data_IF_786967135869
#
_entry.id   IF_786967135869
#
_cell.length_a   1.000
_cell.length_b   1.000
_cell.length_c   1.000
_cell.angle_alpha   90.00
_cell.angle_beta   90.00
_cell.angle_gamma   90.00
#
_symmetry.space_group_name_H-M   'P 1'
#
loop_
_entity.id
_entity.type
_entity.pdbx_description
1 polymer ?
#
# COMPACT_ATOMS: atom_id res chain seq x y z
N UNK A 1 -19.18 17.54 -3.73
CA UNK A 1 -20.17 16.83 -2.58
C UNK A 1 -21.05 16.10 -3.30
N UNK A 2 -21.36 14.81 -3.06
CA UNK A 2 -22.27 13.63 -3.84
C UNK A 2 -24.25 14.19 -3.37
N UNK A 3 -24.39 14.29 -4.21
CA UNK A 3 -25.78 14.62 -4.43
C UNK A 3 -26.71 13.25 -4.41
N UNK A 4 -27.60 13.04 -3.08
CA UNK A 4 -28.31 12.00 -3.32
C UNK A 4 -29.92 12.63 -4.34
N UNK A 5 -30.15 11.20 -4.62
CA UNK A 5 -30.86 10.97 -5.92
C UNK A 5 -32.17 11.65 -5.27
N UNK A 6 -32.30 11.02 -4.10
CA UNK A 6 -33.75 10.91 -3.28
C UNK A 6 -33.99 12.63 -3.79
N UNK A 7 -33.52 13.54 -3.01
CA UNK A 7 -33.39 15.12 -3.01
C UNK A 7 -33.92 15.54 -4.00
N UNK A 8 -33.90 14.79 -5.14
CA UNK A 8 -34.00 15.20 -6.33
C UNK A 8 -35.92 15.40 -6.76
N UNK A 9 -36.26 16.44 -7.63
CA UNK A 9 -37.91 16.19 -8.51
C UNK A 9 -37.95 14.92 -9.12
N UNK A 10 -39.02 14.43 -8.90
CA UNK A 10 -39.95 13.66 -9.70
C UNK A 10 -39.04 11.81 -9.92
N UNK A 11 -38.30 12.08 -8.70
CA UNK A 11 -37.69 10.60 -8.36
C UNK A 11 -38.81 9.82 -7.61
N UNK A 12 -38.63 8.37 -7.72
CA UNK A 12 -39.06 7.01 -6.87
C UNK A 12 -38.92 6.99 -5.60
N UNK A 13 -39.61 7.21 -4.35
CA UNK A 13 -39.40 7.13 -3.23
C UNK A 13 -38.18 5.79 -3.29
N UNK A 14 -37.73 5.66 -1.83
CA UNK A 14 -36.77 4.66 -1.69
C UNK A 14 -37.57 3.50 -1.30
N UNK A 15 -37.40 2.19 -1.29
CA UNK A 15 -38.29 0.74 -1.41
C UNK A 15 -37.67 -0.26 -1.04
N UNK A 16 -37.72 -1.38 -1.14
CA UNK A 16 -36.97 -2.87 -0.56
C UNK A 16 -36.17 -2.89 -1.95
N UNK A 17 -36.43 -2.67 -2.91
CA UNK A 17 -35.90 -3.44 -4.04
C UNK A 17 -34.68 -1.91 -4.29
N UNK A 18 -35.09 -0.74 -3.99
CA UNK A 18 -33.95 0.45 -4.61
C UNK A 18 -34.19 1.37 -2.96
N UNK A 19 -33.40 1.34 -2.45
CA UNK A 19 -33.45 1.80 -1.04
C UNK A 19 -33.12 3.15 -0.99
N UNK A 20 -32.46 3.42 -1.85
CA UNK A 20 -32.11 4.65 -2.45
C UNK A 20 -32.93 5.59 -3.48
N UNK A 21 -33.99 5.62 -2.93
CA UNK A 21 -34.72 5.46 -4.49
C UNK A 21 -34.26 5.15 -5.52
N UNK A 22 -35.12 5.62 -6.36
CA UNK A 22 -34.70 5.17 -8.11
C UNK A 22 -35.32 6.39 -9.59
N UNK A 23 -34.50 6.65 -10.17
CA UNK A 23 -35.06 6.86 -11.47
C UNK A 23 -36.40 6.94 -11.68
N UNK A 24 -37.39 7.67 -12.36
CA UNK A 24 -38.76 7.72 -12.77
C UNK A 24 -38.41 7.89 -14.22
N UNK A 25 -38.84 7.04 -15.05
CA UNK A 25 -39.68 7.50 -16.44
C UNK A 25 -40.24 7.88 -17.01
N UNK A 26 -40.24 8.98 -17.94
CA UNK A 26 -41.30 10.24 -18.14
C UNK A 26 -42.31 9.35 -19.05
N UNK A 27 -43.41 9.55 -18.64
CA UNK A 27 -44.47 8.96 -19.18
C UNK A 27 -45.78 9.90 -20.06
N UNK A 28 -44.88 11.14 -20.48
CA UNK A 28 -45.42 11.74 -21.24
C UNK A 28 -45.91 13.31 -21.17
N UNK A 29 -45.76 13.87 -19.47
CA UNK A 29 -46.03 14.35 -18.81
C UNK A 29 -45.12 15.17 -17.96
N UNK A 30 -44.21 15.24 -18.36
CA UNK A 30 -42.50 15.65 -17.56
C UNK A 30 -42.50 15.31 -16.49
N UNK A 31 -42.98 14.29 -15.81
CA UNK A 31 -43.02 13.78 -15.03
C UNK A 31 -41.80 12.87 -14.11
N UNK A 32 -40.85 12.47 -15.73
CA UNK A 32 -40.02 11.57 -15.18
C UNK A 32 -38.89 12.36 -14.84
N UNK A 33 -37.72 11.71 -14.38
CA UNK A 33 -36.38 12.46 -13.10
C UNK A 33 -35.83 13.41 -14.24
N UNK A 34 -35.71 14.26 -14.07
CA UNK A 34 -34.97 15.32 -15.14
C UNK A 34 -33.57 14.68 -15.05
N UNK A 35 -32.14 14.90 -16.52
CA UNK A 35 -31.20 14.66 -16.48
C UNK A 35 -30.47 16.00 -15.73
N UNK A 36 -30.29 16.02 -14.24
CA UNK A 36 -29.46 16.99 -13.96
C UNK A 36 -28.33 16.77 -13.94
N UNK A 37 -27.47 18.01 -14.78
CA UNK A 37 -26.27 18.05 -15.24
C UNK A 37 -25.36 17.43 -13.45
N UNK A 38 -25.50 18.06 -12.55
CA UNK A 38 -24.83 17.82 -11.45
C UNK A 38 -24.85 16.32 -10.57
N UNK A 39 -26.19 15.98 -11.07
CA UNK A 39 -26.24 14.34 -10.79
C UNK A 39 -25.57 13.43 -11.60
N UNK A 40 -25.88 13.92 -12.72
CA UNK A 40 -25.34 12.86 -14.16
C UNK A 40 -23.71 13.12 -14.36
N UNK A 41 -23.14 14.17 -13.94
CA UNK A 41 -21.51 14.98 -14.01
C UNK A 41 -20.98 13.76 -12.96
N UNK A 42 -21.52 14.16 -11.74
CA UNK A 42 -20.54 13.62 -10.67
C UNK A 42 -20.35 11.82 -11.09
N UNK A 43 -21.43 11.48 -11.35
CA UNK A 43 -21.23 9.97 -11.63
C UNK A 43 -20.20 9.48 -13.08
N UNK A 44 -20.58 10.67 -13.94
CA UNK A 44 -19.72 10.47 -15.41
C UNK A 44 -17.66 10.32 -14.15
N UNK A 45 -17.93 12.22 -13.28
CA UNK A 45 -16.52 12.11 -13.08
C UNK A 45 -15.86 10.83 -12.58
N UNK A 46 -16.99 10.11 -11.31
CA UNK A 46 -16.67 8.97 -10.36
C UNK A 46 -15.98 7.82 -11.71
N UNK A 47 -16.50 7.69 -12.32
CA UNK A 47 -16.36 6.49 -13.16
C UNK A 47 -15.17 6.67 -14.27
N UNK A 48 -14.84 8.01 -14.90
CA UNK A 48 -13.75 8.60 -15.65
C UNK A 48 -12.40 8.32 -14.61
N UNK A 49 -12.90 8.84 -13.53
CA UNK A 49 -11.38 8.92 -12.58
C UNK A 49 -11.18 7.08 -12.40
N UNK A 50 -12.42 6.51 -11.96
CA UNK A 50 -11.50 5.01 -11.75
C UNK A 50 -11.18 4.51 -12.67
N UNK A 51 -11.63 5.01 -13.88
CA UNK A 51 -10.91 4.13 -15.26
C UNK A 51 -9.44 4.89 -15.05
N UNK A 52 -8.92 5.72 -14.80
CA UNK A 52 -7.93 6.65 -14.64
C UNK A 52 -7.12 6.14 -14.43
N UNK A 53 -7.50 5.91 -12.60
CA UNK A 53 -6.88 5.51 -11.70
C UNK A 53 -6.04 3.58 -12.00
N UNK A 54 -7.45 3.10 -12.50
CA UNK A 54 -7.20 1.35 -13.07
C UNK A 54 -6.21 1.37 -14.06
N UNK A 55 -5.67 2.28 -14.86
CA UNK A 55 -4.87 2.14 -16.27
C UNK A 55 -5.76 1.44 -17.11
N UNK A 56 -7.23 0.99 -17.20
CA UNK A 56 -7.96 0.06 -17.84
C UNK A 56 -8.43 1.14 -19.06
N UNK A 57 -8.72 0.83 -20.32
CA UNK A 57 -8.98 1.26 -21.46
C UNK A 57 -10.48 1.31 -22.16
N UNK A 58 -11.12 2.11 -22.03
CA UNK A 58 -12.13 1.59 -22.46
C UNK A 58 -12.47 1.35 -23.60
N UNK A 59 -13.70 0.15 -23.59
CA UNK A 59 -13.51 -0.82 -24.80
C UNK A 59 -15.12 -0.46 -25.18
N UNK A 60 -15.56 0.84 -25.17
CA UNK A 60 -16.48 1.12 -26.01
C UNK A 60 -18.15 0.39 -26.00
N UNK A 61 -17.65 -0.59 -25.06
CA UNK A 61 -19.27 -1.79 -25.11
C UNK A 61 -19.86 -1.69 -23.80
N UNK A 62 -21.03 -1.85 -24.03
CA UNK A 62 -22.12 -1.81 -22.42
C UNK A 62 -21.16 -3.07 -21.38
N UNK A 63 -21.85 -2.55 -20.09
CA UNK A 63 -21.04 -2.84 -19.05
C UNK A 63 -21.71 -4.14 -18.77
N UNK A 64 -21.93 -5.71 -19.39
CA UNK A 64 -22.56 -6.22 -18.72
C UNK A 64 -22.37 -7.92 -18.96
N UNK A 65 -23.02 -8.56 -18.32
CA UNK A 65 -22.35 -10.34 -18.69
C UNK A 65 -22.03 -11.09 -19.82
N UNK A 66 -22.15 -10.09 -21.29
CA UNK A 66 -21.79 -11.00 -22.45
C UNK A 66 -20.37 -9.96 -22.88
N UNK A 67 -20.51 -8.50 -22.47
CA UNK A 67 -19.05 -7.95 -22.65
C UNK A 67 -18.32 -7.87 -22.03
N UNK A 68 -18.97 -8.21 -20.49
CA UNK A 68 -18.04 -7.61 -19.02
C UNK A 68 -18.38 -6.60 -18.53
N UNK A 69 -17.57 -7.01 -17.02
CA UNK A 69 -18.10 -5.21 -16.66
C UNK A 69 -16.72 -4.43 -16.14
N UNK A 70 -16.65 -3.66 -17.20
CA UNK A 70 -15.27 -3.13 -17.07
C UNK A 70 -15.32 -2.18 -16.07
N UNK A 71 -16.31 -1.28 -15.67
CA UNK A 71 -16.23 -1.02 -14.43
C UNK A 71 -15.64 -1.64 -13.32
N UNK A 72 -16.40 -2.50 -13.12
CA UNK A 72 -16.03 -3.31 -12.11
C UNK A 72 -14.38 -4.13 -12.37
N UNK A 73 -14.45 -4.04 -12.97
CA UNK A 73 -12.58 -4.65 -13.19
C UNK A 73 -11.63 -3.16 -12.69
N UNK A 74 -11.87 -2.28 -13.50
CA UNK A 74 -11.48 -0.69 -13.38
C UNK A 74 -11.38 -0.33 -12.00
N UNK A 75 -12.56 -0.65 -10.91
CA UNK A 75 -12.21 -0.46 -9.08
C UNK A 75 -12.17 -1.56 -8.74
N UNK A 76 -11.84 -2.79 -9.06
CA UNK A 76 -10.39 -3.38 -8.41
C UNK A 76 -9.33 -3.45 -8.85
N UNK A 77 -9.30 -2.79 -9.59
CA UNK A 77 -7.48 -2.74 -9.99
C UNK A 77 -7.18 -1.15 -9.51
N UNK A 78 -8.08 -0.19 -9.35
CA UNK A 78 -7.90 0.89 -8.86
C UNK A 78 -7.60 1.13 -7.50
N UNK A 79 -8.51 0.07 -6.88
CA UNK A 79 -8.02 -0.61 -5.46
C UNK A 79 -7.01 -1.05 -4.88
N UNK A 80 -6.52 -2.02 -6.08
CA UNK A 80 -5.53 -3.16 -5.91
C UNK A 80 -4.09 -1.82 -5.91
N UNK A 81 -4.18 -0.98 -7.01
CA UNK A 81 -3.16 0.08 -7.39
C UNK A 81 -2.62 1.14 -6.26
N UNK A 82 -3.77 1.64 -5.21
CA UNK A 82 -4.12 2.56 -4.18
C UNK A 82 -3.50 1.69 -2.78
N UNK A 83 -4.11 0.09 -2.43
CA UNK A 83 -3.80 -0.36 -1.26
C UNK A 83 -2.18 -0.75 -1.55
N UNK A 84 -1.71 -1.39 -2.78
CA UNK A 84 -0.36 -1.86 -2.96
C UNK A 84 0.42 -1.04 -3.27
N UNK A 85 0.70 0.76 -3.53
CA UNK A 85 1.17 1.19 -3.88
C UNK A 85 2.04 1.61 -2.65
N UNK A 86 3.38 1.60 -3.01
CA UNK A 86 4.70 1.43 -2.82
C UNK A 86 5.95 2.70 -3.40
N UNK A 87 6.71 3.43 -2.38
CA UNK A 87 8.16 3.94 -3.05
C UNK A 87 8.81 3.11 -2.54
N UNK A 88 9.88 2.88 -3.43
CA UNK A 88 11.18 2.26 -3.45
C UNK A 88 11.87 3.20 -2.53
N UNK A 89 12.09 2.98 -1.52
CA UNK A 89 13.40 4.04 -0.78
C UNK A 89 14.39 3.40 -0.52
N UNK A 90 14.67 2.15 -0.72
CA UNK A 90 16.34 1.24 -0.48
C UNK A 90 17.17 2.17 -1.00
N UNK A 91 17.40 2.90 -1.91
CA UNK A 91 18.30 3.54 -1.94
C UNK A 91 19.08 5.02 -1.08
N UNK A 92 18.11 5.25 -0.47
CA UNK A 92 18.20 6.04 0.87
C UNK A 92 18.62 5.43 2.37
N UNK A 93 18.46 4.36 1.95
CA UNK A 93 18.61 3.55 3.59
C UNK A 93 20.22 3.05 3.17
N UNK A 94 21.48 3.23 4.02
CA UNK A 94 22.71 2.86 4.10
C UNK A 94 22.61 1.79 5.30
N UNK A 95 23.35 0.96 4.78
CA UNK A 95 24.17 -0.39 5.54
C UNK A 95 25.25 -0.35 6.13
N UNK A 96 25.61 -1.12 7.39
CA UNK A 96 27.20 -0.38 8.33
C UNK A 96 28.27 -1.24 7.56
N UNK A 97 29.18 -0.46 7.28
CA UNK A 97 30.33 -0.09 6.56
C UNK A 97 31.19 -1.89 6.51
N UNK A 98 30.66 -2.56 7.65
CA UNK A 98 31.10 -4.41 7.68
C UNK A 98 30.12 -5.23 7.31
N UNK A 99 29.50 -4.75 6.33
CA UNK A 99 28.14 -5.11 5.69
C UNK A 99 28.31 -4.92 3.91
N UNK A 100 28.31 -6.49 3.38
CA UNK A 100 27.99 -6.14 2.28
C UNK A 100 26.91 -6.77 1.74
N UNK A 101 25.68 -5.81 1.13
CA UNK A 101 24.34 -6.24 0.91
C UNK A 101 24.00 -7.31 -0.13
N UNK A 102 23.23 -8.57 0.18
CA UNK A 102 23.19 -9.45 -1.24
C UNK A 102 21.55 -8.83 -1.30
N UNK A 103 20.38 -8.41 -0.25
CA UNK A 103 19.19 -7.92 -0.96
C UNK A 103 19.18 -7.11 -0.03
N UNK A 104 18.50 -5.49 -0.47
CA UNK A 104 17.94 -4.38 0.33
C UNK A 104 16.90 -4.29 -0.36
N UNK A 105 15.81 -4.67 -0.33
CA UNK A 105 14.36 -3.42 -0.81
C UNK A 105 14.02 -3.05 1.34
N UNK A 106 13.47 -1.63 0.68
CA UNK A 106 12.75 -0.68 1.68
C UNK A 106 12.03 -0.14 0.99
N UNK A 107 10.34 -0.68 1.39
CA UNK A 107 9.29 0.26 0.08
C UNK A 107 8.43 0.71 2.01
N UNK A 108 8.12 2.11 0.91
CA UNK A 108 7.04 2.95 1.90
C UNK A 108 5.39 2.76 0.92
N UNK A 109 4.71 2.12 1.62
CA UNK A 109 3.43 2.32 1.47
C UNK A 109 2.71 3.00 1.41
N UNK A 110 1.68 3.45 1.08
CA UNK A 110 0.71 4.57 0.93
C UNK A 110 0.34 4.98 2.26
N UNK A 111 -0.27 3.64 2.98
CA UNK A 111 -0.81 3.63 4.56
C UNK A 111 -0.37 3.60 5.03
N UNK A 112 1.22 4.30 5.13
CA UNK A 112 1.85 4.49 6.21
C UNK A 112 3.01 3.50 6.46
N UNK A 113 2.32 2.24 6.09
CA UNK A 113 3.75 0.93 6.57
C UNK A 113 4.91 1.15 5.63
N UNK A 114 5.94 0.38 6.47
CA UNK A 114 7.60 0.84 6.12
C UNK A 114 7.21 -1.11 6.22
N UNK A 115 8.10 -1.86 4.45
CA UNK A 115 8.12 -3.01 4.56
C UNK A 115 9.94 -2.94 4.19
N UNK A 116 10.76 -3.67 5.71
CA UNK A 116 12.48 -3.69 5.28
C UNK A 116 12.46 -5.38 5.27
N UNK A 117 13.10 -5.89 4.05
CA UNK A 117 13.82 -7.11 3.51
C UNK A 117 15.10 -6.81 2.88
N UNK A 118 16.02 -7.38 4.20
CA UNK A 118 17.70 -7.16 3.95
C UNK A 118 18.51 -8.49 4.50
N UNK A 119 18.98 -8.56 3.02
CA UNK A 119 19.97 -10.27 3.76
C UNK A 119 21.68 -9.19 3.05
N UNK A 120 22.35 -9.56 4.06
CA UNK A 120 24.02 -9.04 3.68
C UNK A 120 25.25 -9.93 3.95
N UNK A 121 26.53 -9.66 3.51
CA UNK A 121 27.51 -10.77 4.10
C UNK A 121 28.38 -9.71 5.30
N UNK A 122 28.66 -10.26 6.12
CA UNK A 122 29.36 -9.43 7.02
C UNK A 122 30.80 -9.64 6.94
N UNK A 123 31.40 -8.17 6.59
CA UNK A 123 32.78 -8.63 6.24
C UNK A 123 33.77 -7.89 7.46
N UNK A 124 33.35 -7.36 8.51
CA UNK A 124 34.08 -6.94 9.71
C UNK A 124 32.88 -6.61 11.29
N UNK A 125 33.95 -6.87 11.76
CA UNK A 125 32.87 -6.97 13.11
C UNK A 125 32.33 -5.67 13.68
N UNK A 126 31.01 -5.80 13.90
CA UNK A 126 30.16 -4.78 14.25
C UNK A 126 30.01 -4.95 16.11
N UNK A 127 29.64 -3.26 16.47
CA UNK A 127 30.66 -3.30 17.61
C UNK A 127 28.45 -3.62 18.02
N UNK A 128 28.38 -3.43 19.53
CA UNK A 128 27.14 -3.38 20.23
C UNK A 128 27.26 -1.39 20.20
N UNK A 129 25.32 -1.33 19.61
CA UNK A 129 24.62 -0.08 19.45
C UNK A 129 25.17 0.40 18.13
N UNK A 130 25.89 -0.22 17.21
CA UNK A 130 26.05 0.08 15.99
C UNK A 130 24.79 0.15 15.01
N UNK A 131 24.96 0.92 14.04
CA UNK A 131 23.41 1.15 13.39
C UNK A 131 23.73 -0.36 12.09
N UNK A 132 22.69 -1.91 11.94
CA UNK A 132 23.19 -2.27 11.04
C UNK A 132 22.31 -1.38 9.47
N UNK A 133 21.52 -1.30 10.01
CA UNK A 133 20.68 -0.20 8.57
C UNK A 133 20.36 1.57 9.29
N UNK A 134 20.59 2.61 8.47
CA UNK A 134 20.77 3.65 8.61
C UNK A 134 19.37 4.46 7.48
N UNK A 135 19.28 5.69 7.84
CA UNK A 135 18.14 6.22 6.80
C UNK A 135 16.86 6.24 6.28
N UNK A 136 16.29 5.24 7.66
CA UNK A 136 14.97 4.44 7.38
C UNK A 136 14.13 5.77 7.50
N UNK A 137 12.37 6.04 6.99
CA UNK A 137 12.15 6.43 7.84
C UNK A 137 11.53 6.88 9.15
N UNK A 138 11.60 7.93 9.79
CA UNK A 138 11.07 7.69 11.39
C UNK A 138 9.88 7.36 12.05
N UNK A 139 9.97 6.48 12.42
CA UNK A 139 8.04 5.61 12.94
C UNK A 139 8.63 5.76 14.54
N UNK A 140 7.77 4.38 14.15
CA UNK A 140 8.10 3.71 15.94
C UNK A 140 8.95 3.42 16.46
N UNK A 141 9.37 4.30 17.40
CA UNK A 141 10.27 4.42 18.13
C UNK A 141 10.51 3.39 19.49
N UNK A 142 11.82 2.85 19.58
CA UNK A 142 12.54 1.86 20.48
C UNK A 142 11.54 0.04 20.69
N UNK A 143 11.32 -0.09 19.42
CA UNK A 143 10.84 -1.37 18.79
C UNK A 143 12.19 -2.48 18.69
N UNK A 144 12.28 -3.11 19.94
CA UNK A 144 12.94 -4.36 19.72
C UNK A 144 12.35 -5.73 18.28
N UNK A 145 13.41 -5.83 17.52
CA UNK A 145 13.35 -6.43 16.08
C UNK A 145 14.15 -7.45 16.06
N UNK A 146 13.59 -8.77 16.18
CA UNK A 146 14.57 -9.56 16.09
C UNK A 146 15.39 -9.66 14.75
N UNK A 147 16.90 -9.99 14.28
CA UNK A 147 17.16 -10.18 13.26
C UNK A 147 18.09 -11.23 13.12
N UNK A 148 18.74 -12.29 12.39
CA UNK A 148 19.32 -13.63 12.05
C UNK A 148 20.44 -13.29 11.62
N UNK A 149 21.41 -13.61 12.52
CA UNK A 149 23.22 -14.17 12.15
C UNK A 149 23.11 -15.73 11.76
N UNK A 150 23.88 -15.64 10.76
CA UNK A 150 23.83 -17.31 10.82
C UNK A 150 25.66 -17.17 9.73
N UNK A 151 26.44 -18.80 10.58
CA UNK A 151 27.83 -18.93 10.12
C UNK A 151 27.43 -20.01 8.76
N UNK A 152 27.46 -19.97 7.09
CA UNK A 152 27.44 -20.73 6.22
C UNK A 152 25.97 -21.41 6.49
N UNK A 153 25.95 -22.55 6.39
CA UNK A 153 24.63 -23.56 6.47
C UNK A 153 24.36 -24.15 7.79
N UNK A 154 24.82 -23.50 9.01
CA UNK A 154 24.43 -22.89 10.61
C UNK A 154 23.12 -22.78 10.89
N UNK A 155 23.20 -23.38 12.12
CA UNK A 155 21.71 -23.18 12.51
C UNK A 155 21.34 -21.28 12.44
N UNK A 156 20.19 -20.34 12.14
CA UNK A 156 20.30 -18.81 12.08
C UNK A 156 20.48 -19.06 13.67
N UNK A 157 20.72 -17.97 14.28
CA UNK A 157 20.91 -17.50 15.67
C UNK A 157 19.99 -16.29 15.52
N UNK A 158 18.94 -15.84 16.09
CA UNK A 158 17.78 -14.94 16.56
C UNK A 158 18.84 -13.46 17.57
N UNK A 159 19.12 -12.56 16.94
CA UNK A 159 19.67 -11.17 17.71
C UNK A 159 18.84 -10.47 17.83
N UNK A 160 18.82 -9.39 18.67
CA UNK A 160 17.71 -8.25 19.16
C UNK A 160 18.19 -7.33 18.08
N UNK A 161 17.74 -6.11 17.27
CA UNK A 161 18.08 -4.68 17.28
C UNK A 161 17.22 -3.89 17.89
N UNK A 162 17.32 -2.44 17.87
CA UNK A 162 16.70 -1.88 18.39
C UNK A 162 16.05 -0.59 16.92
N UNK A 163 14.76 -0.24 17.05
CA UNK A 163 14.46 1.13 15.98
C UNK A 163 14.97 2.40 16.92
N UNK A 164 15.22 3.38 16.53
CA UNK A 164 15.52 4.23 17.26
C UNK A 164 16.25 5.78 15.77
N UNK A 165 15.26 7.02 15.83
CA UNK A 165 16.10 7.68 14.81
C UNK A 165 16.27 7.39 13.66
N UNK A 166 15.71 6.63 13.01
CA UNK A 166 15.55 6.11 11.49
C UNK A 166 16.66 4.97 11.27
N UNK A 167 17.08 4.60 12.45
CA UNK A 167 17.92 3.17 12.47
C UNK A 167 17.78 2.17 13.03
N UNK A 168 18.08 1.41 12.40
CA UNK A 168 18.41 -0.28 13.82
C UNK A 168 19.75 -0.38 13.71
N UNK A 169 19.65 -0.26 15.25
CA UNK A 169 20.80 -0.83 15.92
C UNK A 169 20.70 -2.40 16.46
N UNK A 170 22.11 -2.63 16.54
CA UNK A 170 21.98 -4.42 17.14
C UNK A 170 22.19 -3.76 19.00
N UNK A 171 21.81 -4.93 19.31
CA UNK A 171 21.95 -4.82 21.11
C UNK A 171 23.00 -6.12 21.51
N UNK A 172 23.88 -6.27 20.21
CA UNK A 172 24.51 -7.47 20.84
C UNK A 172 26.15 -7.23 19.71
N UNK A 173 27.34 -7.78 19.98
CA UNK A 173 28.60 -7.34 19.46
C UNK A 173 28.27 -8.99 18.15
N UNK A 174 28.52 -8.75 16.81
CA UNK A 174 28.71 -9.43 15.91
C UNK A 174 30.12 -9.55 15.51
N UNK A 175 30.49 -10.88 15.63
CA UNK A 175 32.00 -10.97 15.50
C UNK A 175 31.89 -11.52 13.83
N UNK A 176 32.64 -11.42 12.82
CA UNK A 176 32.79 -12.02 11.85
C UNK A 176 33.14 -13.22 11.63
N UNK A 177 34.20 -13.32 12.30
CA UNK A 177 34.47 -14.97 12.89
C UNK A 177 33.94 -16.02 13.00
N UNK A 178 32.64 -15.39 13.97
CA UNK A 178 31.18 -16.54 14.16
C UNK A 178 30.45 -16.24 13.45
N UNK A 179 30.04 -15.75 12.43
CA UNK A 179 29.04 -15.16 12.04
C UNK A 179 29.29 -14.63 10.39
N UNK A 180 28.87 -15.37 9.39
CA UNK A 180 29.05 -14.11 7.89
C UNK A 180 27.97 -14.23 7.27
N UNK A 181 26.66 -14.40 7.46
CA UNK A 181 25.24 -13.64 7.06
C UNK A 181 24.55 -13.01 7.96
N UNK A 182 23.77 -11.94 7.85
CA UNK A 182 22.84 -11.24 8.15
C UNK A 182 21.63 -10.87 7.38
N UNK A 183 20.57 -11.27 8.02
CA UNK A 183 18.65 -11.17 7.60
C UNK A 183 18.08 -10.68 8.54
N UNK A 184 17.33 -9.65 7.97
CA UNK A 184 16.24 -8.72 8.63
C UNK A 184 14.91 -8.93 7.58
N UNK A 185 14.16 -9.29 7.96
CA UNK A 185 12.63 -8.47 7.39
C UNK A 185 11.37 -8.82 8.17
N UNK A 186 10.90 -6.92 8.59
CA UNK A 186 9.81 -6.88 9.17
C UNK A 186 8.91 -5.53 8.58
N UNK A 187 8.26 -5.61 8.95
CA UNK A 187 7.17 -4.55 8.98
C UNK A 187 6.81 -3.31 9.85
N UNK A 188 6.78 -2.37 9.89
CA UNK A 188 6.63 -1.37 10.82
C UNK A 188 5.81 0.06 10.45
N UNK A 189 5.33 0.79 11.03
CA UNK A 189 4.24 2.18 10.92
C UNK A 189 4.76 3.13 10.91
N UNK A 190 4.68 4.27 10.49
CA UNK A 190 5.29 5.35 10.43
C UNK A 190 4.00 6.10 11.71
N UNK A 191 4.34 7.12 12.42
CA UNK A 191 3.73 7.94 13.52
C UNK A 191 2.77 8.58 12.86
#
# INVERSE_FOLDING_TARGET
MAIKLEDKVNTEAPSATYPFGNIKDNTGSNNGTPVDKNVYADFHQFFAKMMSESGIVYNDLPDNNTDGFQYWLALVEAVKNNCNAYTDISASVTENSNITPITKVVRQYSNGDIMVKFTGTITGNISVLSPILSGLPVGLQNIVLPFYVQNGFSTPVAFNGTTGSGNITNNQAIAVASYNLISLHFIYKLA
#
